data_IF_951861589945
#
_entry.id   IF_951861589945
#
_cell.length_a   1.000
_cell.length_b   1.000
_cell.length_c   1.000
_cell.angle_alpha   90.00
_cell.angle_beta   90.00
_cell.angle_gamma   90.00
#
_symmetry.space_group_name_H-M   'P 1'
#
loop_
_entity.id
_entity.type
_entity.pdbx_description
1 polymer ?
#
# COMPACT_ATOMS: atom_id res chain seq x y z
N UNK A 1 14.60 7.67 56.96
CA UNK A 1 14.21 6.63 55.48
C UNK A 1 14.90 6.77 54.80
N UNK A 2 15.97 5.69 55.19
CA UNK A 2 17.35 5.40 54.13
C UNK A 2 16.64 5.27 52.72
N UNK A 3 16.45 6.53 51.72
CA UNK A 3 16.31 5.79 50.16
C UNK A 3 17.04 4.89 49.63
N UNK A 4 16.26 3.73 49.38
CA UNK A 4 17.29 3.05 48.44
C UNK A 4 17.74 3.23 46.89
N UNK A 5 19.23 3.34 47.11
CA UNK A 5 19.76 3.68 45.60
C UNK A 5 19.24 2.32 44.58
N UNK A 6 18.53 2.95 44.00
CA UNK A 6 18.48 1.82 42.28
C UNK A 6 19.45 1.93 42.11
N UNK A 7 20.10 0.52 42.09
CA UNK A 7 20.97 -0.14 41.32
C UNK A 7 20.75 0.31 39.89
N UNK A 8 21.35 1.19 39.18
CA UNK A 8 21.28 1.09 38.03
C UNK A 8 22.54 0.52 37.54
N UNK A 9 22.47 -0.44 36.09
CA UNK A 9 23.53 -0.33 35.37
C UNK A 9 24.39 0.29 35.24
N UNK A 10 25.92 -0.54 35.54
CA UNK A 10 27.17 0.13 35.08
C UNK A 10 27.32 0.25 33.88
N UNK A 11 27.48 1.37 32.73
CA UNK A 11 27.55 1.64 31.27
C UNK A 11 29.23 2.32 31.13
N UNK A 12 30.07 0.67 30.50
CA UNK A 12 31.22 2.14 30.68
C UNK A 12 31.52 1.71 29.21
N UNK A 13 31.48 3.34 28.60
CA UNK A 13 31.53 3.40 27.29
C UNK A 13 33.12 3.41 26.64
N UNK A 14 33.31 2.17 25.43
CA UNK A 14 34.67 2.32 25.07
C UNK A 14 35.10 3.16 24.01
N UNK A 15 35.25 2.57 22.95
CA UNK A 15 35.67 3.85 21.86
C UNK A 15 34.67 4.00 21.23
N UNK A 16 34.25 5.66 21.55
CA UNK A 16 33.12 6.32 20.11
C UNK A 16 32.95 7.37 19.64
N UNK A 17 34.36 7.77 19.81
CA UNK A 17 35.53 8.90 19.28
C UNK A 17 36.04 8.00 18.04
N UNK A 18 36.27 9.27 16.97
CA UNK A 18 36.95 8.65 15.64
C UNK A 18 36.92 7.63 14.83
N UNK A 19 35.35 7.24 14.95
CA UNK A 19 34.68 5.97 14.10
C UNK A 19 34.34 6.62 12.62
N UNK A 20 34.93 5.76 11.55
CA UNK A 20 34.56 6.02 10.86
C UNK A 20 33.26 4.88 9.67
N UNK A 21 32.90 5.63 9.07
CA UNK A 21 31.88 4.56 8.33
C UNK A 21 32.07 5.35 6.56
N UNK A 22 31.79 4.74 6.03
CA UNK A 22 31.76 5.05 4.37
C UNK A 22 30.49 5.25 3.76
N UNK A 23 29.98 6.51 3.72
CA UNK A 23 28.86 6.85 3.34
C UNK A 23 28.51 6.31 1.69
N UNK A 24 27.39 6.03 1.75
CA UNK A 24 27.27 5.26 0.47
C UNK A 24 25.97 6.33 -0.10
N UNK A 25 25.72 6.96 -1.56
CA UNK A 25 24.85 7.90 -1.90
C UNK A 25 24.51 6.81 -2.89
N UNK A 26 23.36 6.37 -3.46
CA UNK A 26 22.83 5.72 -4.38
C UNK A 26 22.38 6.57 -5.54
N UNK A 27 23.23 6.55 -6.95
CA UNK A 27 23.01 7.56 -7.80
C UNK A 27 21.58 7.56 -8.61
N UNK A 28 21.21 8.81 -8.89
CA UNK A 28 19.92 8.80 -9.22
C UNK A 28 20.11 8.84 -11.20
N UNK A 29 19.66 7.68 -11.49
CA UNK A 29 19.82 7.85 -12.94
C UNK A 29 19.00 8.23 -13.87
N UNK A 30 18.69 8.66 -15.65
CA UNK A 30 17.95 8.92 -16.27
C UNK A 30 16.80 8.37 -16.18
N UNK A 31 17.03 6.59 -15.89
CA UNK A 31 16.27 5.85 -16.05
C UNK A 31 15.39 5.83 -14.40
N UNK A 32 15.58 6.34 -13.28
CA UNK A 32 14.78 6.47 -12.08
C UNK A 32 14.06 7.55 -12.44
N UNK A 33 14.69 8.27 -13.02
CA UNK A 33 13.60 9.63 -13.39
C UNK A 33 12.25 9.23 -14.03
N UNK A 34 12.69 8.84 -14.58
CA UNK A 34 11.67 8.42 -16.47
C UNK A 34 10.46 7.16 -15.26
N UNK A 35 10.62 6.65 -14.45
CA UNK A 35 10.22 5.78 -13.48
C UNK A 35 9.64 6.39 -12.84
N UNK A 36 10.13 7.57 -12.09
CA UNK A 36 9.24 8.43 -11.14
C UNK A 36 8.00 9.62 -11.82
N UNK A 37 8.55 10.20 -13.21
CA UNK A 37 7.47 10.71 -13.96
C UNK A 37 6.27 9.85 -14.09
N UNK A 38 6.33 8.27 -14.74
CA UNK A 38 5.35 7.58 -14.84
C UNK A 38 4.84 7.18 -13.62
N UNK A 39 5.28 7.19 -12.33
CA UNK A 39 4.83 7.05 -11.02
C UNK A 39 3.70 8.20 -10.77
N UNK A 40 4.01 9.76 -11.16
CA UNK A 40 3.59 10.66 -11.30
C UNK A 40 2.17 10.55 -11.99
N UNK A 41 2.24 10.00 -13.03
CA UNK A 41 0.77 9.99 -14.19
C UNK A 41 -0.04 9.06 -13.78
N UNK A 42 0.88 8.07 -12.91
CA UNK A 42 -0.32 6.98 -12.17
C UNK A 42 -0.56 7.31 -11.41
N UNK A 43 -0.42 8.66 -10.41
CA UNK A 43 -1.09 8.93 -9.31
C UNK A 43 -1.99 10.16 -9.83
N UNK A 44 -1.63 11.30 -10.93
CA UNK A 44 -2.79 11.87 -11.45
C UNK A 44 -3.81 11.21 -12.36
N UNK A 45 -4.04 9.47 -12.72
CA UNK A 45 -4.88 8.85 -13.39
C UNK A 45 -6.20 9.34 -13.02
N UNK A 46 -7.08 9.70 -13.48
CA UNK A 46 -8.49 10.09 -13.51
C UNK A 46 -9.53 9.50 -14.01
N UNK A 47 -10.46 8.82 -13.62
CA UNK A 47 -11.55 7.97 -14.10
C UNK A 47 -12.65 8.85 -14.89
N UNK A 48 -12.98 8.19 -16.25
CA UNK A 48 -13.81 9.12 -16.86
C UNK A 48 -15.18 8.18 -16.80
N UNK A 49 -16.45 8.36 -17.05
CA UNK A 49 -17.41 7.30 -16.86
C UNK A 49 -17.12 6.41 -18.63
N UNK A 50 -18.02 5.06 -18.41
CA UNK A 50 -17.39 4.59 -19.51
C UNK A 50 -18.46 3.72 -19.91
N UNK A 51 -18.91 2.73 -20.82
CA UNK A 51 -20.23 1.70 -21.64
C UNK A 51 -19.43 1.13 -21.95
N UNK A 52 -18.14 1.06 -21.62
CA UNK A 52 -16.93 -0.44 -22.23
C UNK A 52 -17.69 -1.57 -21.24
N UNK A 53 -17.41 -2.79 -21.99
CA UNK A 53 -17.76 -3.82 -20.74
C UNK A 53 -16.88 -3.49 -19.55
N UNK A 54 -16.94 -4.30 -18.64
CA UNK A 54 -16.45 -3.68 -17.09
C UNK A 54 -14.64 -4.90 -17.34
N UNK A 55 -13.99 -4.26 -17.13
CA UNK A 55 -12.41 -5.62 -17.18
C UNK A 55 -11.24 -4.51 -15.81
N UNK A 56 -10.27 -5.16 -15.92
CA UNK A 56 -9.62 -5.14 -14.37
C UNK A 56 -8.83 -3.29 -14.74
N UNK A 57 -8.81 -2.55 -13.57
CA UNK A 57 -8.79 -1.39 -13.64
C UNK A 57 -9.71 -0.32 -14.01
N UNK A 58 -10.92 -0.83 -13.74
CA UNK A 58 -12.13 -0.15 -13.83
C UNK A 58 -12.64 0.01 -12.53
N UNK A 59 -13.45 1.04 -12.25
CA UNK A 59 -14.07 1.83 -11.48
C UNK A 59 -15.15 1.47 -11.53
N UNK A 60 -15.85 0.62 -10.24
CA UNK A 60 -17.55 0.04 -10.49
C UNK A 60 -18.26 0.68 -9.11
N UNK A 61 -19.14 1.29 -10.01
CA UNK A 61 -20.75 1.47 -8.45
C UNK A 61 -20.97 0.25 -8.85
N UNK A 62 -21.58 -0.55 -7.59
CA UNK A 62 -22.60 -1.64 -7.54
C UNK A 62 -23.30 -2.01 -6.71
N UNK A 63 -24.34 -2.01 -6.41
CA UNK A 63 -25.05 -2.95 -5.35
C UNK A 63 -24.72 -4.37 -5.23
N UNK A 64 -24.69 -5.01 -4.26
CA UNK A 64 -24.58 -6.55 -4.05
C UNK A 64 -25.34 -7.26 -3.27
N UNK A 65 -25.94 -8.06 -3.26
CA UNK A 65 -26.86 -8.92 -2.52
C UNK A 65 -27.06 -10.18 -2.51
N UNK A 66 -26.57 -10.91 -1.47
CA UNK A 66 -26.42 -12.78 -1.34
C UNK A 66 -27.74 -13.29 -0.99
N UNK A 67 -28.13 -14.21 -1.79
CA UNK A 67 -29.57 -15.12 -1.63
C UNK A 67 -29.10 -16.58 -1.17
N UNK A 68 -29.83 -17.43 -0.20
CA UNK A 68 -30.13 -18.62 -0.07
C UNK A 68 -31.21 -19.56 0.34
N UNK A 69 -30.87 -20.53 -0.77
CA UNK A 69 -32.52 -21.33 -1.10
C UNK A 69 -33.42 -20.18 -1.21
N UNK A 70 -33.64 -19.28 -2.03
CA UNK A 70 -34.14 -18.01 -2.65
C UNK A 70 -34.76 -16.95 -1.43
N UNK A 71 -34.36 -17.07 -0.41
CA UNK A 71 -33.79 -16.36 0.45
C UNK A 71 -32.57 -15.23 0.77
N UNK A 72 -33.08 -13.84 0.91
CA UNK A 72 -31.96 -12.86 1.29
C UNK A 72 -31.04 -13.25 2.66
N UNK A 73 -29.61 -13.49 2.01
CA UNK A 73 -28.74 -13.99 3.53
C UNK A 73 -28.67 -12.42 4.21
N UNK A 74 -29.18 -12.49 5.42
CA UNK A 74 -28.71 -11.57 6.60
C UNK A 74 -27.71 -10.66 6.62
N UNK A 75 -27.63 -9.51 6.34
CA UNK A 75 -26.49 -8.39 6.32
C UNK A 75 -25.48 -9.26 4.84
N UNK A 76 -26.34 -9.23 3.85
CA UNK A 76 -24.87 -10.13 2.69
C UNK A 76 -25.61 -8.40 2.10
N UNK A 77 -27.02 -7.61 2.01
CA UNK A 77 -26.99 -6.70 1.35
C UNK A 77 -26.02 -5.27 1.12
N UNK A 78 -25.52 -4.89 0.39
CA UNK A 78 -24.46 -3.96 0.05
C UNK A 78 -24.98 -2.68 -0.99
N UNK A 79 -25.12 -1.62 -0.65
CA UNK A 79 -25.62 -0.73 -1.64
C UNK A 79 -24.67 0.28 -2.03
N UNK A 80 -24.37 1.05 -2.73
CA UNK A 80 -23.38 2.56 -3.63
C UNK A 80 -22.05 1.55 -3.44
N UNK A 81 -21.68 0.28 -3.34
CA UNK A 81 -20.21 0.22 -3.34
C UNK A 81 -19.31 0.72 -4.32
N UNK A 82 -18.01 1.20 -4.32
CA UNK A 82 -17.33 1.60 -4.97
C UNK A 82 -16.23 1.02 -4.80
N UNK A 83 -15.68 0.45 -5.72
CA UNK A 83 -14.74 -0.89 -5.91
C UNK A 83 -13.79 -0.86 -7.36
N UNK A 84 -12.71 -0.82 -7.28
CA UNK A 84 -11.78 -1.00 -8.64
C UNK A 84 -11.40 -2.31 -8.49
N UNK A 85 -11.82 -2.72 -10.03
CA UNK A 85 -12.10 -4.52 -10.55
C UNK A 85 -10.03 -4.80 -10.26
N UNK A 86 -10.20 -5.33 -9.67
CA UNK A 86 -8.91 -5.94 -9.21
C UNK A 86 -7.83 -5.46 -8.51
N UNK A 87 -8.25 -5.02 -7.54
CA UNK A 87 -7.62 -4.46 -6.13
C UNK A 87 -7.38 -5.07 -5.54
N UNK A 88 -8.39 -6.43 -5.17
CA UNK A 88 -8.76 -7.44 -4.27
C UNK A 88 -9.54 -7.43 -3.32
N UNK A 89 -10.11 -6.33 -3.46
CA UNK A 89 -11.68 -5.84 -2.50
C UNK A 89 -12.67 -6.31 -2.33
N UNK A 90 -13.21 -7.21 -3.84
CA UNK A 90 -14.00 -7.67 -3.99
C UNK A 90 -13.23 -8.85 -4.20
N UNK A 91 -14.49 -10.51 -3.09
CA UNK A 91 -14.26 -11.60 -3.51
C UNK A 91 -14.27 -12.04 -5.00
N UNK A 92 -12.76 -12.52 -5.74
CA UNK A 92 -12.48 -13.14 -6.67
C UNK A 92 -13.70 -13.46 -7.92
N UNK A 93 -14.59 -14.27 -7.14
CA UNK A 93 -15.83 -14.85 -7.77
C UNK A 93 -16.59 -13.82 -8.23
N UNK A 94 -16.80 -12.58 -7.44
CA UNK A 94 -17.98 -11.50 -7.63
C UNK A 94 -17.02 -10.51 -8.92
N UNK A 95 -15.54 -10.54 -8.41
CA UNK A 95 -14.68 -9.87 -9.72
C UNK A 95 -14.98 -10.71 -11.00
N UNK A 96 -14.88 -11.84 -10.78
CA UNK A 96 -14.91 -12.44 -12.30
C UNK A 96 -16.58 -12.66 -12.84
N UNK A 97 -17.31 -12.44 -12.31
CA UNK A 97 -18.84 -12.47 -12.44
C UNK A 97 -19.60 -11.09 -13.21
N UNK A 98 -18.49 -9.94 -12.46
CA UNK A 98 -18.34 -8.39 -13.11
C UNK A 98 -17.58 -8.39 -14.35
N UNK A 99 -16.92 -9.21 -15.21
CA UNK A 99 -16.08 -8.80 -15.94
C UNK A 99 -16.44 -8.74 -17.01
N UNK A 100 -16.75 -8.30 -18.45
CA UNK A 100 -17.59 -8.59 -19.66
C UNK A 100 -18.79 -7.94 -19.59
N UNK A 101 -19.51 -7.57 -18.10
CA UNK A 101 -20.59 -6.84 -18.28
C UNK A 101 -20.55 -5.15 -18.26
N UNK A 102 -21.76 -4.74 -18.60
CA UNK A 102 -21.79 -3.06 -19.22
C UNK A 102 -22.29 -2.64 -17.72
N UNK A 103 -22.08 -1.29 -17.86
CA UNK A 103 -22.73 -0.34 -16.75
C UNK A 103 -24.43 -0.74 -16.97
N UNK A 104 -25.25 -0.27 -15.96
CA UNK A 104 -26.73 -0.60 -15.52
C UNK A 104 -27.34 -1.86 -15.73
N UNK A 105 -26.18 -3.19 -15.77
CA UNK A 105 -26.69 -4.73 -16.38
C UNK A 105 -27.24 -5.04 -14.48
N UNK A 106 -28.06 -5.90 -13.93
CA UNK A 106 -28.37 -6.41 -13.28
C UNK A 106 -27.93 -8.10 -13.28
N UNK A 107 -27.10 -8.56 -13.04
CA UNK A 107 -26.58 -10.41 -12.89
C UNK A 107 -26.90 -11.16 -11.99
N UNK A 108 -26.10 -12.73 -11.84
CA UNK A 108 -26.49 -13.28 -10.98
C UNK A 108 -25.02 -14.27 -11.05
N UNK A 109 -25.03 -14.75 -9.81
CA UNK A 109 -23.63 -15.75 -10.04
C UNK A 109 -23.68 -16.73 -9.00
N UNK A 110 -23.22 -17.78 -9.14
CA UNK A 110 -23.20 -18.50 -7.82
C UNK A 110 -22.32 -18.89 -7.20
N UNK A 111 -22.13 -18.23 -5.77
CA UNK A 111 -20.62 -18.69 -5.03
C UNK A 111 -20.67 -19.78 -3.34
N UNK A 112 -19.93 -21.27 -3.35
CA UNK A 112 -20.05 -22.05 -3.19
C UNK A 112 -18.71 -21.70 -2.10
N UNK A 113 -19.65 -21.88 -0.86
CA UNK A 113 -18.73 -21.79 0.48
C UNK A 113 -17.70 -22.29 0.76
N UNK A 114 -16.95 -22.43 1.02
CA UNK A 114 -15.53 -23.72 1.62
C UNK A 114 -16.29 -24.02 2.71
N UNK A 115 -15.51 -25.74 3.03
CA UNK A 115 -15.95 -26.50 3.80
C UNK A 115 -15.39 -25.76 5.71
N UNK A 116 -14.31 -25.23 5.26
CA UNK A 116 -14.09 -24.22 6.45
C UNK A 116 -14.27 -23.21 6.99
N UNK A 117 -15.41 -22.70 6.24
CA UNK A 117 -15.92 -21.27 6.08
C UNK A 117 -16.30 -20.81 7.66
N UNK A 118 -16.13 -19.61 7.88
CA UNK A 118 -16.16 -19.31 9.54
C UNK A 118 -17.52 -19.20 10.07
N UNK A 119 -18.25 -19.18 9.36
CA UNK A 119 -19.77 -19.15 9.59
C UNK A 119 -20.53 -20.74 9.58
N UNK A 120 -20.28 -21.51 10.10
CA UNK A 120 -21.31 -23.04 9.89
C UNK A 120 -22.13 -23.07 9.23
N UNK A 121 -23.55 -22.06 9.26
CA UNK A 121 -24.17 -22.11 8.64
C UNK A 121 -24.11 -21.73 7.38
N UNK A 122 -23.08 -21.45 6.31
CA UNK A 122 -22.87 -21.02 5.10
C UNK A 122 -21.37 -22.13 4.42
N UNK A 123 -20.98 -22.70 5.30
CA UNK A 123 -19.52 -23.79 4.89
C UNK A 123 -20.21 -25.04 4.09
N UNK A 124 -19.49 -24.87 2.91
CA UNK A 124 -20.17 -25.92 1.88
C UNK A 124 -21.34 -25.34 1.22
N UNK A 125 -21.50 -24.54 1.75
CA UNK A 125 -23.44 -24.15 0.78
C UNK A 125 -23.16 -23.29 -0.35
N UNK A 126 -24.44 -23.55 -1.37
CA UNK A 126 -23.89 -22.62 -3.01
C UNK A 126 -24.92 -21.38 -2.28
N UNK A 127 -24.44 -19.93 -2.38
CA UNK A 127 -25.05 -18.70 -2.14
C UNK A 127 -25.37 -18.24 -3.92
N UNK A 128 -26.35 -17.78 -4.09
CA UNK A 128 -26.18 -16.98 -5.21
C UNK A 128 -26.24 -15.68 -4.77
N UNK A 129 -25.21 -14.82 -5.57
CA UNK A 129 -25.31 -13.07 -5.54
C UNK A 129 -25.83 -12.64 -6.97
N UNK A 130 -26.47 -11.37 -6.22
CA UNK A 130 -26.89 -10.89 -7.21
C UNK A 130 -26.19 -9.45 -7.58
N UNK A 131 -25.54 -8.54 -8.87
CA UNK A 131 -24.94 -7.67 -8.55
C UNK A 131 -25.87 -7.05 -9.55
N UNK A 132 -26.19 -5.50 -9.24
CA UNK A 132 -26.66 -4.38 -9.86
C UNK A 132 -25.14 -3.08 -10.34
N UNK A 133 -24.92 -3.34 -11.68
CA UNK A 133 -23.48 -2.95 -11.82
C UNK A 133 -24.20 -1.33 -12.27
N UNK A 134 -24.42 -0.43 -11.11
CA UNK A 134 -24.69 0.97 -11.59
C UNK A 134 -23.72 1.58 -12.31
N UNK A 135 -22.55 2.08 -12.26
CA UNK A 135 -21.77 2.48 -13.42
C UNK A 135 -20.47 1.98 -13.46
N UNK A 136 -19.79 2.38 -14.41
CA UNK A 136 -18.29 1.97 -14.61
C UNK A 136 -18.03 3.03 -15.36
N UNK A 137 -16.35 3.53 -14.27
CA UNK A 137 -15.78 4.58 -14.73
C UNK A 137 -14.19 3.78 -15.06
N UNK A 138 -13.83 4.02 -16.72
CA UNK A 138 -12.07 3.57 -17.11
C UNK A 138 -10.77 5.08 -16.53
N UNK A 139 -9.95 3.79 -16.02
CA UNK A 139 -9.20 4.63 -15.54
C UNK A 139 -7.86 5.34 -16.70
N UNK A 140 -7.83 6.53 -16.85
CA UNK A 140 -7.25 7.34 -18.16
C UNK A 140 -6.02 7.54 -17.15
N UNK A 141 -5.28 7.46 -17.53
CA UNK A 141 -3.30 7.73 -16.95
C UNK A 141 -2.77 9.12 -17.96
N UNK A 142 -2.37 10.36 -17.68
CA UNK A 142 -1.75 10.92 -18.50
C UNK A 142 -0.81 10.62 -18.72
N UNK A 143 -0.28 11.33 -20.39
CA UNK A 143 0.88 11.08 -21.02
C UNK A 143 1.73 11.67 -20.01
N UNK A 144 3.38 11.07 -20.41
CA UNK A 144 4.11 11.60 -19.83
C UNK A 144 5.06 12.47 -20.62
N UNK A 145 4.41 13.56 -20.52
CA UNK A 145 4.26 14.73 -22.06
C UNK A 145 4.80 16.58 -21.43
N UNK A 146 4.82 17.24 -22.57
CA UNK A 146 4.48 18.51 -21.72
C UNK A 146 3.37 19.55 -21.00
N UNK A 147 2.28 18.34 -21.81
CA UNK A 147 0.74 19.26 -21.02
C UNK A 147 0.49 18.31 -19.76
N UNK A 148 1.18 17.24 -19.42
CA UNK A 148 1.07 16.92 -18.42
C UNK A 148 2.32 17.66 -17.32
N UNK A 149 3.39 17.87 -17.64
CA UNK A 149 4.27 18.67 -16.57
C UNK A 149 3.72 20.09 -16.50
N UNK A 150 2.90 20.89 -17.07
CA UNK A 150 2.07 21.97 -17.18
C UNK A 150 1.02 21.47 -15.95
N UNK A 151 0.24 21.02 -16.12
CA UNK A 151 -1.00 20.12 -15.29
C UNK A 151 -0.54 20.55 -13.87
N UNK A 152 0.82 19.49 -13.60
CA UNK A 152 1.63 19.97 -12.36
C UNK A 152 2.38 21.54 -11.78
N UNK A 153 1.75 22.41 -12.97
CA UNK A 153 2.54 24.12 -12.54
C UNK A 153 4.26 23.70 -13.06
N UNK A 154 4.54 23.02 -13.36
CA UNK A 154 6.02 22.54 -14.39
C UNK A 154 5.72 23.72 -16.14
N UNK A 155 7.00 24.38 -16.08
CA UNK A 155 6.93 24.97 -17.39
C UNK A 155 7.09 24.11 -18.59
N UNK A 156 8.22 22.87 -18.32
CA UNK A 156 8.11 21.65 -19.34
C UNK A 156 8.06 20.21 -18.32
N UNK A 157 8.59 19.70 -19.47
CA UNK A 157 8.98 18.04 -19.31
C UNK A 157 10.27 17.88 -18.37
N UNK A 158 11.18 18.53 -19.52
CA UNK A 158 12.73 18.70 -18.13
C UNK A 158 12.83 19.23 -17.37
N UNK A 159 11.86 20.18 -16.70
CA UNK A 159 11.64 21.03 -15.71
C UNK A 159 10.96 20.39 -14.50
N UNK A 160 10.19 19.44 -15.09
CA UNK A 160 9.27 18.41 -13.69
C UNK A 160 10.52 17.52 -13.82
N UNK A 161 11.12 16.89 -15.03
CA UNK A 161 12.20 15.74 -14.56
C UNK A 161 13.50 16.32 -13.25
N UNK A 162 13.93 17.84 -13.74
CA UNK A 162 14.94 18.58 -13.23
C UNK A 162 14.38 18.30 -11.47
N UNK A 163 13.36 18.75 -11.09
CA UNK A 163 12.70 18.91 -9.77
C UNK A 163 12.65 16.97 -9.18
N UNK A 164 12.31 16.42 -9.84
CA UNK A 164 12.12 14.96 -9.89
C UNK A 164 13.18 14.31 -9.06
N UNK A 165 14.39 14.55 -9.89
CA UNK A 165 15.78 14.13 -9.84
C UNK A 165 16.38 14.78 -8.23
N UNK A 166 16.31 15.89 -8.58
CA UNK A 166 16.56 16.89 -6.92
C UNK A 166 15.99 16.15 -5.92
N UNK A 167 14.74 16.08 -5.77
CA UNK A 167 14.13 15.48 -4.43
C UNK A 167 14.52 14.19 -4.14
N UNK A 168 14.64 13.00 -5.34
CA UNK A 168 15.31 11.78 -5.24
C UNK A 168 16.33 11.90 -5.16
N UNK A 169 17.63 12.23 -5.21
CA UNK A 169 18.66 12.85 -4.44
C UNK A 169 18.98 12.96 -3.02
N UNK A 170 18.25 14.25 -3.09
CA UNK A 170 17.87 14.58 -1.63
C UNK A 170 16.98 13.38 -0.47
N UNK A 171 16.41 12.36 -1.24
CA UNK A 171 16.04 11.49 -0.40
C UNK A 171 17.14 10.56 -0.07
N UNK A 172 17.95 9.81 -1.31
CA UNK A 172 18.94 8.79 -1.32
C UNK A 172 20.45 9.75 -0.15
N UNK A 173 20.17 10.59 -0.44
CA UNK A 173 21.35 11.48 0.59
C UNK A 173 21.26 11.59 2.20
N UNK A 174 19.92 11.65 2.51
CA UNK A 174 19.06 11.50 3.73
C UNK A 174 19.24 10.17 4.47
N UNK A 175 18.64 8.68 3.29
CA UNK A 175 19.09 7.97 3.42
C UNK A 175 20.35 7.28 3.72
N UNK A 176 21.49 7.84 2.75
CA UNK A 176 22.80 6.99 3.03
C UNK A 176 23.19 7.60 4.48
N UNK A 177 22.57 9.14 5.09
CA UNK A 177 22.92 9.74 6.23
C UNK A 177 22.71 8.96 7.38
N UNK A 178 21.45 8.39 7.27
CA UNK A 178 20.64 7.65 8.23
C UNK A 178 21.50 6.34 8.33
N UNK A 179 21.92 5.85 7.50
CA UNK A 179 22.98 4.55 7.43
C UNK A 179 23.80 4.16 7.68
N UNK A 180 24.58 5.51 7.34
CA UNK A 180 25.92 5.91 8.69
C UNK A 180 25.75 6.36 9.84
N UNK A 181 24.77 7.01 10.01
CA UNK A 181 24.19 7.42 11.22
C UNK A 181 24.54 5.83 12.42
N UNK A 182 23.52 4.89 11.31
CA UNK A 182 23.02 3.78 12.41
C UNK A 182 24.59 2.62 12.67
N UNK A 183 25.08 2.88 11.55
CA UNK A 183 26.50 1.82 11.71
C UNK A 183 27.43 2.49 12.54
N UNK A 184 27.54 3.73 12.78
CA UNK A 184 28.31 4.68 13.97
C UNK A 184 27.66 4.24 14.80
N UNK A 185 26.18 4.06 15.42
CA UNK A 185 25.96 3.88 16.54
C UNK A 185 26.14 2.41 17.21
N UNK A 186 25.84 1.50 15.86
CA UNK A 186 26.05 -0.21 15.87
C UNK A 186 27.56 0.04 16.40
N UNK A 187 28.31 0.34 16.16
CA UNK A 187 30.21 0.53 16.24
C UNK A 187 30.49 0.86 17.64
N UNK A 188 30.13 1.84 17.92
CA UNK A 188 30.07 2.48 19.46
C UNK A 188 29.12 1.15 20.16
N UNK A 189 28.08 0.85 20.06
CA UNK A 189 27.59 -0.21 21.33
C UNK A 189 28.14 -1.06 20.74
N UNK A 190 28.78 -1.91 19.85
CA UNK A 190 30.00 -3.02 20.30
C UNK A 190 30.85 -2.72 21.13
N UNK A 191 31.60 -1.14 21.29
CA UNK A 191 32.41 -1.06 22.14
C UNK A 191 32.07 -0.57 23.69
N UNK A 192 30.82 -1.07 23.64
CA UNK A 192 30.45 -0.14 25.02
C UNK A 192 30.16 -2.04 26.22
N UNK A 193 30.46 -1.62 27.38
CA UNK A 193 30.79 -2.69 27.89
C UNK A 193 29.34 -2.19 29.34
N UNK A 194 27.98 -3.27 29.93
CA UNK A 194 27.22 -3.18 30.10
C UNK A 194 27.32 -3.98 31.49
N UNK A 195 27.63 -3.41 32.43
CA UNK A 195 27.25 -4.96 33.87
C UNK A 195 25.85 -4.26 34.30
N UNK A 196 25.28 -5.44 34.50
CA UNK A 196 23.61 -5.64 34.74
C UNK A 196 23.31 -6.63 35.94
N UNK A 197 23.10 -5.54 37.05
CA UNK A 197 23.15 -5.89 38.60
C UNK A 197 22.30 -7.49 38.09
N UNK A 198 22.20 -8.75 38.96
CA UNK A 198 22.07 -9.76 38.92
C UNK A 198 20.07 -9.45 38.77
N UNK A 199 20.37 -8.76 40.23
CA UNK A 199 18.40 -8.72 40.50
C UNK A 199 17.35 -8.29 39.27
N UNK A 200 17.92 -7.23 38.07
CA UNK A 200 17.69 -7.43 36.46
C UNK A 200 17.23 -8.49 35.96
N UNK A 201 18.05 -9.55 35.85
CA UNK A 201 18.14 -10.54 34.73
C UNK A 201 17.14 -11.53 35.26
N UNK A 202 16.29 -11.82 36.87
CA UNK A 202 15.76 -12.13 37.47
C UNK A 202 14.34 -12.07 37.23
N UNK A 203 13.68 -11.03 35.96
CA UNK A 203 12.94 -10.52 35.66
C UNK A 203 11.79 -10.81 34.46
N UNK A 204 12.59 -11.74 33.57
CA UNK A 204 12.14 -12.63 33.04
C UNK A 204 11.46 -13.54 33.06
#
# INVERSE_FOLDING_TARGET
>A
MEQKKKNLPEVTLGQYKGLAVTRHVRPVTDKTVDIEVLHQTRMHAVYHPTTAPAKRGFRALLDFVGYMDGKEIPDSRMENVMVVLGDGKLMPAAEQAIYGHCAGEVFRFDFTYPQDFRLPELSGKTAQFEINLRSLAEKVTPAPDEAFAKSLGFGSLDALKADLRAKKQKIHEEGADRAAGKQLLDMAGANMTVDLPAEILDRT
#
